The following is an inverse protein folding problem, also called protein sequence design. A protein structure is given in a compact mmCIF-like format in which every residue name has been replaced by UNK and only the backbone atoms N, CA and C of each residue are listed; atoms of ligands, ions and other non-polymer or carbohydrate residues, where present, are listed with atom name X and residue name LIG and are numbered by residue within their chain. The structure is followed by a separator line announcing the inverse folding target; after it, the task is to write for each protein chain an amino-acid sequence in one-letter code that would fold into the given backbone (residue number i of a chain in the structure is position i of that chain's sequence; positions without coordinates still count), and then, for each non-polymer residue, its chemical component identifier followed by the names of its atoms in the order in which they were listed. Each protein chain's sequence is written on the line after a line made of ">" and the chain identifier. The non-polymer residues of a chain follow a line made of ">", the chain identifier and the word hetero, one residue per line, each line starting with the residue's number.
data_IF_464590827170
#
_entry.id   IF_464590827170
#
_cell.length_a   1.000
_cell.length_b   1.000
_cell.length_c   1.000
_cell.angle_alpha   90.00
_cell.angle_beta   90.00
_cell.angle_gamma   90.00
#
_symmetry.space_group_name_H-M   'P 1'
#
loop_
_entity.id
_entity.type
_entity.pdbx_description
1 polymer ?
#
# COMPACT_ATOMS: atom_id res chain seq x y z
N UNK A 1 -8.16 4.10 -3.14
CA UNK A 1 -9.46 3.72 -4.23
C UNK A 1 -8.82 2.55 -5.08
N UNK A 2 -9.92 1.55 -5.63
CA UNK A 2 -9.67 1.12 -6.41
C UNK A 2 -8.66 1.47 -8.03
N UNK A 3 -9.08 2.64 -7.99
CA UNK A 3 -8.52 3.46 -9.23
C UNK A 3 -6.76 3.87 -8.91
N UNK A 4 -6.38 3.52 -7.51
CA UNK A 4 -5.26 3.69 -6.72
C UNK A 4 -4.97 4.97 -6.40
N UNK A 5 -6.30 5.98 -5.76
CA UNK A 5 -6.26 7.25 -5.25
C UNK A 5 -6.02 7.12 -3.50
N UNK A 6 -4.62 7.51 -2.89
CA UNK A 6 -5.00 7.62 -1.64
C UNK A 6 -5.99 8.10 -0.82
N UNK A 7 -6.10 7.93 0.16
CA UNK A 7 -7.10 8.42 1.17
C UNK A 7 -6.51 8.63 2.39
N UNK A 8 -4.99 7.87 2.78
CA UNK A 8 -4.27 7.87 3.73
C UNK A 8 -3.05 8.13 3.58
N UNK A 9 -1.93 8.80 4.22
CA UNK A 9 -0.88 9.27 4.00
C UNK A 9 0.05 9.61 5.11
N UNK A 10 1.01 9.11 5.91
CA UNK A 10 2.29 9.65 6.61
C UNK A 10 2.28 10.72 6.53
N UNK A 11 2.31 11.77 5.38
CA UNK A 11 2.53 12.75 4.89
C UNK A 11 1.19 13.44 3.88
N UNK A 12 0.88 14.30 4.67
CA UNK A 12 -1.02 14.86 4.31
C UNK A 12 -0.94 15.35 2.86
N UNK A 13 0.16 15.87 2.21
CA UNK A 13 0.56 16.90 0.90
C UNK A 13 0.29 15.42 -0.18
N UNK A 14 0.64 14.28 0.71
CA UNK A 14 0.24 13.12 -0.43
C UNK A 14 -1.18 12.35 -0.74
N UNK A 15 -2.14 12.65 0.37
CA UNK A 15 -3.67 12.22 0.25
C UNK A 15 -3.96 12.94 -1.16
N UNK A 16 -4.82 11.93 -2.19
CA UNK A 16 -5.51 11.95 -3.61
C UNK A 16 -4.16 11.97 -4.39
N UNK A 17 -3.15 11.94 -4.05
CA UNK A 17 -2.16 11.29 -5.09
C UNK A 17 -2.13 10.08 -5.63
N UNK A 18 -1.69 9.63 -6.75
CA UNK A 18 -1.93 8.02 -6.94
C UNK A 18 -0.52 6.84 -5.95
N UNK A 19 -1.20 6.15 -5.62
CA UNK A 19 -0.11 4.73 -4.96
C UNK A 19 0.84 4.37 -5.52
N UNK A 20 2.40 4.62 -4.99
CA UNK A 20 3.33 3.75 -5.96
C UNK A 20 3.34 2.48 -5.33
N UNK A 21 3.09 1.44 -6.04
CA UNK A 21 3.41 0.34 -5.68
C UNK A 21 2.60 -0.43 -7.10
N UNK A 22 2.45 -1.87 -6.99
CA UNK A 22 2.08 -2.83 -7.25
C UNK A 22 0.50 -2.76 -6.74
N UNK A 23 -0.67 -3.04 -7.72
CA UNK A 23 -1.77 -3.23 -6.60
C UNK A 23 -2.65 -4.38 -7.57
N UNK A 24 -2.14 -4.88 -8.68
CA UNK A 24 -3.10 -5.89 -9.76
C UNK A 24 -3.88 -7.08 -8.83
N UNK A 25 -2.66 -7.93 -8.15
CA UNK A 25 -3.15 -8.92 -7.19
C UNK A 25 -4.12 -8.37 -6.08
N UNK A 26 -4.16 -7.75 -5.40
CA UNK A 26 -4.87 -7.21 -5.03
C UNK A 26 -6.41 -6.25 -5.48
N UNK A 27 -6.40 -6.18 -6.63
CA UNK A 27 -8.12 -5.59 -7.30
C UNK A 27 -8.22 -6.94 -7.92
N UNK A 28 -7.55 -8.17 -7.54
CA UNK A 28 -8.41 -9.75 -8.10
C UNK A 28 -8.49 -10.16 -6.51
N UNK A 29 -8.62 -9.81 -5.60
CA UNK A 29 -9.26 -10.01 -4.61
C UNK A 29 -7.80 -10.98 -3.77
N UNK A 30 -6.50 -10.75 -3.68
CA UNK A 30 -5.45 -10.81 -3.35
C UNK A 30 -4.74 -10.27 -2.93
N UNK A 31 -4.50 -11.14 -1.52
CA UNK A 31 -3.56 -10.19 -0.40
C UNK A 31 -2.33 -10.06 -1.24
N UNK A 32 -1.04 -9.63 -1.05
CA UNK A 32 0.47 -10.10 -1.39
C UNK A 32 1.61 -9.25 -0.72
N UNK A 33 2.63 -9.64 -0.65
CA UNK A 33 3.42 -8.65 -0.06
C UNK A 33 4.41 -8.02 -1.15
N UNK A 34 5.76 -6.73 -0.95
CA UNK A 34 6.13 -6.45 -1.82
C UNK A 34 6.96 -5.63 -0.93
N UNK A 35 8.22 -5.96 -1.88
CA UNK A 35 9.63 -4.62 -1.63
C UNK A 35 9.69 -3.80 -2.77
N UNK A 36 9.28 -2.35 -1.97
CA UNK A 36 8.95 -1.29 -3.17
C UNK A 36 10.06 0.07 -2.47
N UNK A 37 10.34 0.96 -2.89
CA UNK A 37 10.51 2.31 -2.91
C UNK A 37 9.69 3.29 -2.95
N UNK A 38 8.83 3.77 -1.76
CA UNK A 38 7.74 4.39 -1.95
C UNK A 38 8.51 5.76 -1.78
N UNK A 39 7.33 7.42 -1.55
CA UNK A 39 8.13 8.33 -0.91
C UNK A 39 8.79 8.27 0.16
N UNK A 40 8.67 7.60 1.10
CA UNK A 40 9.41 7.49 2.57
C UNK A 40 10.64 6.39 2.10
N UNK A 41 11.15 6.20 1.46
CA UNK A 41 12.10 5.50 1.00
C UNK A 41 12.55 3.59 0.74
N UNK A 42 12.54 2.93 0.72
CA UNK A 42 12.32 1.12 0.30
C UNK A 42 11.38 0.90 1.47
N UNK A 43 10.35 0.00 1.42
CA UNK A 43 10.04 -0.46 2.23
C UNK A 43 9.47 -2.14 1.90
N UNK A 44 9.56 -2.87 2.86
CA UNK A 44 8.41 -3.69 2.68
C UNK A 44 7.02 -4.11 3.42
N UNK A 45 6.39 -4.09 2.67
CA UNK A 45 4.80 -3.81 2.32
C UNK A 45 3.60 -5.15 2.12
N UNK A 46 2.86 -5.13 3.10
CA UNK A 46 1.52 -6.02 2.20
C UNK A 46 -0.04 -5.14 1.30
N UNK A 47 0.14 -5.18 1.42
CA UNK A 47 -1.29 -4.75 -0.26
C UNK A 47 -2.57 -5.74 0.25
N UNK A 48 -3.70 -5.61 0.49
CA UNK A 48 -4.72 -6.41 0.51
C UNK A 48 -6.27 -5.52 0.51
N UNK A 49 -7.11 -6.49 -0.17
CA UNK A 49 -8.11 -5.90 -0.52
C UNK A 49 -9.31 -5.41 0.48
N UNK A 50 -9.91 -4.35 0.15
CA UNK A 50 -11.15 -4.39 0.76
C UNK A 50 -12.60 -4.97 0.06
N UNK A 51 -13.01 -5.30 0.75
CA UNK A 51 -14.27 -6.20 -0.48
C UNK A 51 -15.61 -5.99 0.55
N UNK A 52 -16.71 -5.89 -0.41
CA UNK A 52 -18.31 -5.26 -0.02
C UNK A 52 -19.51 -6.22 -1.03
N UNK A 53 -19.69 -6.67 -0.83
CA UNK A 53 -20.52 -7.82 -1.41
C UNK A 53 -20.05 -8.90 -2.71
N UNK A 54 -18.78 -9.15 -2.23
CA UNK A 54 -17.76 -10.04 -3.17
C UNK A 54 -17.06 -9.18 -4.34
N UNK A 55 -17.22 -7.79 -4.33
CA UNK A 55 -16.55 -6.77 -5.20
C UNK A 55 -15.66 -5.76 -4.36
N UNK A 56 -14.34 -5.56 -4.78
CA UNK A 56 -13.17 -5.02 -4.27
C UNK A 56 -13.73 -3.78 -4.56
N UNK A 57 -13.54 -2.97 -3.20
CA UNK A 57 -14.00 -1.75 -2.81
C UNK A 57 -12.84 -0.52 -2.47
N UNK A 58 -11.58 -1.15 -1.67
CA UNK A 58 -10.66 -0.34 -1.58
C UNK A 58 -9.35 -1.10 -1.70
N UNK A 59 -8.79 -0.76 -1.62
CA UNK A 59 -7.23 -0.97 -0.97
C UNK A 59 -6.19 -1.11 0.42
N UNK A 60 -6.06 -1.59 1.07
CA UNK A 60 -5.41 -1.05 2.37
C UNK A 60 -3.53 -1.54 2.00
N UNK A 61 -2.75 -0.36 1.93
CA UNK A 61 -1.22 -0.85 1.94
C UNK A 61 -0.96 -0.57 3.34
N UNK A 62 0.14 -1.61 3.56
CA UNK A 62 0.75 -1.45 5.43
C UNK A 62 2.07 -1.77 5.34
N UNK A 63 3.12 -1.37 5.93
CA UNK A 63 4.47 -1.56 5.60
C UNK A 63 5.54 -0.72 6.82
N UNK A 64 6.71 -1.73 6.46
CA UNK A 64 7.96 -0.85 7.56
C UNK A 64 8.93 -0.80 6.34
N UNK A 65 9.00 0.41 6.78
CA UNK A 65 10.81 1.15 6.04
C UNK A 65 11.79 -0.11 6.67
N UNK A 66 12.54 -0.42 5.16
CA UNK A 66 13.64 -1.66 5.41
C UNK A 66 15.15 -0.81 6.90
N UNK A 67 14.68 0.33 6.56
CA UNK A 67 15.86 1.03 7.31
C UNK A 67 15.74 1.20 8.76
N UNK A 68 14.52 1.32 9.24
CA UNK A 68 13.83 1.38 10.30
C UNK A 68 14.13 0.03 11.41
N UNK A 69 14.48 -0.77 10.23
CA UNK A 69 14.68 -2.56 10.87
C UNK A 69 16.04 -2.76 11.02
N UNK A 70 16.84 -2.01 10.74
CA UNK A 70 18.62 -1.83 10.98
C UNK A 70 18.57 -1.19 12.11
N UNK A 71 17.48 0.00 12.86
CA UNK A 71 17.99 0.12 13.68
C UNK A 71 17.10 -0.20 14.97
N UNK A 72 17.10 -1.34 15.05
CA UNK A 72 16.21 -2.05 15.66
C UNK A 72 16.78 -3.63 16.58
N UNK A 73 17.95 -3.93 15.72
CA UNK A 73 18.84 -4.78 15.99
C UNK A 73 20.04 -4.16 16.75
#
# INVERSE_FOLDING_TARGET
>A
SPDGIRYTHPTPDRIGERFLGHRAEALRGHTFSETYRGTLGVSVRVVTPVEEGGRVTGLVSAGIDVTAISERL
#
